data_IF_735690472257
#
_entry.id   IF_735690472257
#
_cell.length_a   1.000
_cell.length_b   1.000
_cell.length_c   1.000
_cell.angle_alpha   90.00
_cell.angle_beta   90.00
_cell.angle_gamma   90.00
#
_symmetry.space_group_name_H-M   'P 1'
#
loop_
_entity.id
_entity.type
_entity.pdbx_description
1 polymer ?
#
# COMPACT_ATOMS: atom_id res chain seq x y z
N UNK A 1 -19.37 -19.47 29.35
CA UNK A 1 -18.23 -19.16 27.58
C UNK A 1 -17.98 -19.96 26.58
N UNK A 2 -18.66 -21.16 26.43
CA UNK A 2 -18.41 -21.87 25.19
C UNK A 2 -19.40 -22.11 23.95
N UNK A 3 -20.95 -21.26 24.48
CA UNK A 3 -21.79 -21.24 23.19
C UNK A 3 -22.11 -20.32 22.69
N UNK A 4 -21.58 -19.19 22.75
CA UNK A 4 -21.41 -18.08 22.32
C UNK A 4 -20.34 -17.76 21.12
N UNK A 5 -19.09 -18.53 21.00
CA UNK A 5 -18.25 -18.69 19.81
C UNK A 5 -18.99 -19.57 18.85
N UNK A 6 -19.97 -20.29 18.83
CA UNK A 6 -20.73 -21.13 17.91
C UNK A 6 -21.64 -20.21 17.10
N UNK A 7 -22.50 -19.80 17.93
CA UNK A 7 -23.49 -18.34 16.91
C UNK A 7 -23.17 -17.70 16.18
N UNK A 8 -21.79 -17.32 16.60
CA UNK A 8 -21.38 -15.87 15.42
C UNK A 8 -20.73 -16.67 14.24
N UNK A 9 -19.78 -18.16 14.39
CA UNK A 9 -19.56 -18.92 12.93
C UNK A 9 -21.10 -19.03 12.05
N UNK A 10 -22.01 -19.74 12.68
CA UNK A 10 -23.23 -20.39 11.65
C UNK A 10 -23.85 -19.02 11.67
N UNK A 11 -23.42 -17.53 12.11
CA UNK A 11 -24.50 -16.29 11.45
C UNK A 11 -23.16 -15.54 10.59
N UNK A 12 -21.90 -15.98 10.33
CA UNK A 12 -21.31 -15.63 9.41
C UNK A 12 -21.48 -16.65 8.23
N UNK A 13 -21.54 -17.97 8.46
CA UNK A 13 -21.61 -18.93 7.46
C UNK A 13 -23.12 -18.72 6.57
N UNK A 14 -24.10 -18.30 7.50
CA UNK A 14 -25.27 -17.92 6.78
C UNK A 14 -25.54 -16.51 6.14
N UNK A 15 -24.31 -15.55 6.52
CA UNK A 15 -24.33 -14.63 5.75
C UNK A 15 -23.45 -14.67 4.07
N UNK A 16 -22.76 -15.48 4.03
CA UNK A 16 -22.14 -15.82 3.05
C UNK A 16 -23.28 -16.81 1.86
N UNK A 17 -24.17 -17.75 2.92
CA UNK A 17 -25.22 -18.51 2.16
C UNK A 17 -26.46 -17.37 1.55
N UNK A 18 -26.48 -16.51 2.28
CA UNK A 18 -27.87 -15.21 1.72
C UNK A 18 -26.87 -15.09 0.81
N UNK A 19 -26.05 -14.40 0.85
CA UNK A 19 -25.33 -13.77 -0.24
C UNK A 19 -25.29 -14.64 -1.79
N UNK A 20 -24.91 -16.23 -1.74
CA UNK A 20 -25.51 -17.10 -3.04
C UNK A 20 -26.30 -16.67 -3.07
N UNK A 21 -27.87 -16.81 -2.63
CA UNK A 21 -29.53 -16.76 -3.16
C UNK A 21 -29.58 -15.38 -3.40
N UNK A 22 -29.29 -14.47 -3.28
CA UNK A 22 -29.57 -13.21 -3.67
C UNK A 22 -29.02 -12.86 -5.07
N UNK A 23 -27.65 -13.81 -5.54
CA UNK A 23 -26.99 -13.33 -6.76
C UNK A 23 -27.45 -14.13 -7.28
N UNK A 24 -28.18 -15.27 -7.59
CA UNK A 24 -29.04 -16.19 -8.53
C UNK A 24 -30.31 -15.29 -8.93
N UNK A 25 -30.47 -13.80 -9.01
CA UNK A 25 -31.24 -13.03 -9.54
C UNK A 25 -31.25 -12.03 -9.99
N UNK A 26 -30.07 -11.90 -10.62
CA UNK A 26 -29.22 -11.21 -11.58
C UNK A 26 -28.31 -11.38 -12.21
N UNK A 27 -27.88 -12.75 -13.05
CA UNK A 27 -27.32 -13.41 -14.03
C UNK A 27 -28.52 -14.70 -14.03
N UNK A 28 -29.41 -14.51 -15.22
CA UNK A 28 -30.12 -15.36 -15.51
C UNK A 28 -29.35 -16.43 -15.41
N UNK A 29 -29.10 -17.97 -14.49
CA UNK A 29 -28.37 -18.89 -14.95
C UNK A 29 -28.67 -19.47 -16.58
N UNK A 30 -27.74 -19.81 -16.93
CA UNK A 30 -27.89 -20.58 -18.14
C UNK A 30 -28.64 -21.95 -17.96
N UNK A 31 -30.08 -22.10 -18.07
CA UNK A 31 -30.53 -23.43 -17.89
C UNK A 31 -29.87 -24.46 -17.43
N UNK A 32 -30.15 -25.45 -16.28
CA UNK A 32 -29.38 -26.44 -16.09
C UNK A 32 -28.64 -27.78 -16.87
N UNK A 33 -27.50 -27.13 -17.37
CA UNK A 33 -26.59 -28.29 -18.53
C UNK A 33 -27.37 -29.44 -18.18
N UNK A 34 -28.39 -30.15 -18.97
CA UNK A 34 -28.27 -31.92 -19.07
C UNK A 34 -26.88 -32.28 -19.04
N UNK A 35 -27.11 -33.20 -18.29
CA UNK A 35 -25.63 -34.00 -17.96
C UNK A 35 -25.13 -34.38 -19.20
N UNK A 36 -24.35 -33.93 -20.15
CA UNK A 36 -24.14 -34.15 -21.63
C UNK A 36 -23.36 -35.08 -21.35
N UNK A 37 -23.94 -35.93 -22.22
CA UNK A 37 -22.84 -37.32 -23.03
C UNK A 37 -21.64 -37.08 -23.42
N UNK A 38 -21.49 -35.75 -23.74
CA UNK A 38 -19.98 -35.19 -24.41
C UNK A 38 -18.90 -35.31 -23.55
N UNK A 39 -18.10 -36.49 -23.60
CA UNK A 39 -16.91 -36.47 -22.45
C UNK A 39 -15.92 -35.25 -22.63
N UNK A 40 -16.07 -34.27 -23.53
CA UNK A 40 -15.05 -33.31 -23.61
C UNK A 40 -15.82 -31.89 -22.82
N UNK A 41 -17.23 -31.46 -23.08
CA UNK A 41 -17.91 -31.23 -22.18
C UNK A 41 -17.99 -31.12 -20.69
N UNK A 42 -17.83 -32.74 -20.23
CA UNK A 42 -17.72 -33.03 -19.16
C UNK A 42 -16.25 -32.49 -18.29
N UNK A 43 -14.95 -32.94 -19.10
CA UNK A 43 -13.96 -32.45 -19.01
C UNK A 43 -13.59 -31.01 -18.44
N UNK A 44 -14.11 -30.10 -18.83
CA UNK A 44 -14.28 -28.61 -18.95
C UNK A 44 -15.35 -28.56 -17.98
N UNK A 45 -16.13 -28.80 -17.49
CA UNK A 45 -17.04 -28.68 -16.62
C UNK A 45 -16.30 -29.03 -15.07
N UNK A 46 -15.94 -30.34 -15.01
CA UNK A 46 -15.32 -31.06 -14.52
C UNK A 46 -14.20 -30.08 -13.66
N UNK A 47 -13.32 -29.38 -14.73
CA UNK A 47 -12.09 -28.13 -14.12
C UNK A 47 -12.59 -26.99 -14.01
N UNK A 48 -13.75 -26.55 -14.54
CA UNK A 48 -13.93 -25.30 -13.64
C UNK A 48 -14.98 -25.74 -12.53
N UNK A 49 -15.75 -27.16 -11.86
CA UNK A 49 -15.62 -26.99 -10.18
C UNK A 49 -14.18 -27.46 -9.90
N UNK A 50 -13.15 -27.61 -10.61
CA UNK A 50 -11.88 -28.04 -9.54
C UNK A 50 -11.34 -26.56 -9.34
N UNK A 51 -11.55 -25.56 -10.28
CA UNK A 51 -11.05 -24.06 -10.27
C UNK A 51 -12.07 -23.08 -9.15
N UNK A 52 -13.66 -23.45 -8.75
CA UNK A 52 -14.08 -23.49 -7.72
C UNK A 52 -13.32 -23.80 -6.45
N UNK A 53 -12.82 -24.84 -6.26
CA UNK A 53 -12.02 -25.68 -5.01
C UNK A 53 -10.83 -24.99 -4.76
N UNK A 54 -9.97 -24.67 -5.88
CA UNK A 54 -9.18 -24.18 -5.04
C UNK A 54 -9.18 -23.26 -3.83
N UNK A 55 -7.78 -23.21 -3.16
CA UNK A 55 -8.18 -22.26 -1.72
C UNK A 55 -7.90 -21.21 -2.09
N UNK A 56 -8.70 -19.93 -1.04
CA UNK A 56 -7.83 -18.59 -1.19
C UNK A 56 -7.13 -18.13 -1.33
N UNK A 57 -5.86 -18.87 -0.50
CA UNK A 57 -4.80 -18.68 -0.16
C UNK A 57 -3.72 -18.88 -1.34
N UNK A 58 -4.26 -19.24 -2.71
CA UNK A 58 -3.84 -19.27 -4.26
C UNK A 58 -4.85 -19.00 -4.87
N UNK A 59 -3.98 -18.00 -5.95
CA UNK A 59 -4.54 -17.72 -7.18
C UNK A 59 -5.00 -18.58 -8.31
N UNK A 60 -6.02 -18.99 -8.78
CA UNK A 60 -6.14 -19.99 -10.13
C UNK A 60 -5.92 -19.56 -10.81
N UNK A 61 -5.04 -18.63 -11.74
CA UNK A 61 -5.36 -18.10 -13.06
C UNK A 61 -4.22 -19.35 -14.15
N UNK A 62 -3.31 -19.89 -13.31
CA UNK A 62 -2.59 -20.59 -14.35
C UNK A 62 -4.01 -21.92 -14.94
N UNK A 63 -4.91 -22.56 -13.77
CA UNK A 63 -5.97 -23.67 -13.89
C UNK A 63 -6.99 -22.74 -15.01
N UNK A 64 -7.28 -21.07 -14.80
CA UNK A 64 -8.50 -20.79 -15.49
C UNK A 64 -7.64 -20.79 -17.29
N UNK A 65 -6.49 -20.10 -17.30
CA UNK A 65 -5.70 -20.11 -18.88
C UNK A 65 -5.61 -22.07 -19.12
N UNK A 66 -5.62 -22.59 -18.29
CA UNK A 66 -5.72 -24.37 -19.03
C UNK A 66 -6.89 -24.46 -19.37
N UNK A 67 -7.86 -24.15 -18.79
CA UNK A 67 -9.25 -24.34 -19.08
C UNK A 67 -9.35 -23.61 -20.62
N UNK A 68 -9.22 -22.78 -20.38
CA UNK A 68 -9.66 -21.87 -21.81
C UNK A 68 -9.00 -22.01 -22.87
N UNK A 69 -7.67 -22.91 -22.46
CA UNK A 69 -6.93 -23.23 -23.82
C UNK A 69 -8.02 -25.04 -24.44
N UNK A 70 -8.11 -25.48 -23.21
CA UNK A 70 -9.17 -26.64 -23.57
C UNK A 70 -10.44 -26.19 -24.06
N UNK A 71 -10.81 -25.44 -24.03
CA UNK A 71 -12.40 -24.91 -24.65
C UNK A 71 -11.84 -25.17 -26.24
N UNK A 72 -10.99 -23.66 -26.36
CA UNK A 72 -10.58 -23.56 -27.43
C UNK A 72 -10.68 -24.60 -28.84
N UNK A 73 -9.32 -25.32 -28.04
CA UNK A 73 -8.97 -27.21 -28.52
C UNK A 73 -10.29 -27.89 -29.10
N UNK A 74 -11.08 -28.25 -27.85
CA UNK A 74 -12.19 -28.72 -28.42
C UNK A 74 -13.25 -27.87 -28.93
N UNK A 75 -13.01 -26.85 -29.25
CA UNK A 75 -14.21 -26.25 -29.96
C UNK A 75 -13.70 -26.11 -31.84
N UNK A 76 -12.13 -26.02 -31.93
CA UNK A 76 -11.47 -26.15 -32.63
C UNK A 76 -11.09 -27.50 -33.83
N UNK A 77 -11.37 -28.60 -32.86
CA UNK A 77 -11.59 -29.89 -33.37
C UNK A 77 -12.89 -30.36 -33.24
N UNK A 78 -13.97 -29.48 -33.57
CA UNK A 78 -15.54 -30.06 -33.68
C UNK A 78 -15.90 -31.18 -32.94
N UNK A 79 -15.52 -30.98 -31.56
CA UNK A 79 -15.59 -31.68 -30.47
C UNK A 79 -16.39 -31.57 -29.42
N UNK A 80 -17.16 -30.05 -29.25
CA UNK A 80 -17.93 -29.69 -28.50
C UNK A 80 -19.76 -29.91 -28.92
N UNK A 81 -19.81 -30.09 -30.06
CA UNK A 81 -21.06 -30.13 -30.51
C UNK A 81 -21.51 -31.24 -31.97
N UNK A 82 -22.21 -31.67 -32.53
CA UNK A 82 -22.75 -32.62 -33.56
C UNK A 82 -22.76 -31.81 -34.55
N UNK A 83 -22.80 -30.18 -34.65
CA UNK A 83 -23.12 -29.73 -36.06
C UNK A 83 -22.12 -28.29 -35.28
N UNK A 84 -21.90 -27.42 -36.34
CA UNK A 84 -21.23 -25.91 -35.98
C UNK A 84 -21.66 -25.07 -35.18
N UNK A 85 -23.43 -24.68 -35.24
CA UNK A 85 -24.07 -23.95 -34.67
C UNK A 85 -24.20 -24.46 -32.95
N UNK A 86 -24.00 -25.45 -32.88
CA UNK A 86 -24.49 -26.45 -31.64
C UNK A 86 -22.82 -26.28 -30.82
N UNK A 87 -21.54 -26.60 -31.85
CA UNK A 87 -19.87 -26.47 -31.09
C UNK A 87 -19.93 -25.21 -30.92
N UNK A 88 -20.08 -23.81 -31.81
CA UNK A 88 -20.38 -22.59 -31.47
C UNK A 88 -20.83 -22.09 -30.38
N UNK A 89 -22.03 -22.54 -29.84
CA UNK A 89 -22.66 -22.13 -28.54
C UNK A 89 -22.91 -23.28 -27.59
N UNK A 90 -21.95 -24.24 -27.82
CA UNK A 90 -21.53 -24.88 -26.57
C UNK A 90 -20.12 -23.96 -25.79
N UNK A 91 -19.16 -23.68 -26.58
CA UNK A 91 -17.66 -22.83 -26.97
C UNK A 91 -18.84 -21.70 -25.77
N UNK A 92 -19.12 -20.77 -26.70
CA UNK A 92 -20.08 -19.52 -25.98
C UNK A 92 -20.50 -19.90 -24.31
N UNK A 93 -21.19 -20.99 -23.94
CA UNK A 93 -21.83 -21.10 -22.80
C UNK A 93 -20.78 -21.51 -21.60
N UNK A 94 -19.72 -22.77 -22.09
CA UNK A 94 -18.57 -23.09 -21.68
C UNK A 94 -17.14 -21.86 -20.96
N UNK A 95 -17.30 -21.11 -21.99
CA UNK A 95 -16.45 -19.43 -22.05
C UNK A 95 -17.07 -18.82 -20.44
N UNK A 96 -18.46 -18.62 -20.99
CA UNK A 96 -19.40 -17.46 -20.22
C UNK A 96 -18.74 -18.16 -18.13
N UNK A 97 -19.44 -19.45 -18.64
CA UNK A 97 -19.28 -20.76 -17.22
C UNK A 97 -17.96 -20.32 -16.37
N UNK A 98 -16.70 -20.56 -17.25
CA UNK A 98 -15.33 -20.36 -16.88
C UNK A 98 -14.74 -18.85 -16.11
N UNK A 99 -15.39 -17.93 -17.31
CA UNK A 99 -15.52 -16.35 -16.79
C UNK A 99 -16.37 -16.21 -15.20
N UNK A 100 -17.39 -16.41 -15.03
CA UNK A 100 -18.21 -16.29 -14.09
C UNK A 100 -17.29 -16.72 -12.84
N UNK A 101 -17.29 -18.24 -13.21
CA UNK A 101 -16.63 -18.86 -12.01
C UNK A 101 -15.27 -18.22 -11.70
N UNK A 102 -14.30 -18.09 -12.83
CA UNK A 102 -12.86 -17.74 -12.42
C UNK A 102 -12.99 -16.00 -11.62
N UNK A 103 -13.80 -15.23 -12.13
CA UNK A 103 -13.97 -13.78 -11.75
C UNK A 103 -14.41 -13.71 -9.97
N UNK A 104 -15.45 -14.68 -9.46
CA UNK A 104 -15.46 -14.63 -8.73
C UNK A 104 -14.54 -15.83 -7.57
N UNK A 105 -14.20 -16.31 -8.46
CA UNK A 105 -13.16 -16.93 -7.28
C UNK A 105 -11.70 -15.98 -6.93
N UNK A 106 -11.35 -15.65 -7.92
CA UNK A 106 -10.28 -14.34 -8.08
C UNK A 106 -10.91 -13.22 -6.97
N UNK A 107 -11.81 -12.94 -6.94
CA UNK A 107 -12.56 -12.10 -6.19
C UNK A 107 -12.17 -12.02 -4.52
N UNK A 108 -12.84 -13.18 -4.03
CA UNK A 108 -12.43 -13.60 -2.84
C UNK A 108 -11.08 -14.05 -2.08
N UNK A 109 -9.72 -14.61 -3.79
CA UNK A 109 -8.39 -14.48 -3.52
C UNK A 109 -8.14 -13.38 -3.25
N UNK A 110 -8.25 -12.43 -3.99
CA UNK A 110 -7.95 -10.83 -3.46
C UNK A 110 -8.56 -10.68 -2.67
N UNK A 111 -9.65 -10.65 -1.75
CA UNK A 111 -10.10 -9.96 -0.68
C UNK A 111 -9.24 -10.82 0.53
N UNK A 112 -8.74 -12.51 0.48
CA UNK A 112 -7.81 -13.40 1.36
C UNK A 112 -6.88 -12.55 1.60
N UNK A 113 -5.83 -11.82 0.17
CA UNK A 113 -5.13 -11.29 0.52
C UNK A 113 -5.09 -9.77 1.48
N UNK A 114 -6.18 -9.24 1.04
CA UNK A 114 -6.38 -7.83 2.13
C UNK A 114 -6.73 -8.17 3.47
N UNK A 115 -7.62 -9.31 3.42
CA UNK A 115 -7.45 -9.63 5.06
C UNK A 115 -6.11 -9.78 6.17
N UNK A 116 -5.18 -10.52 5.09
CA UNK A 116 -3.91 -10.21 5.57
C UNK A 116 -3.71 -8.94 6.48
N UNK A 117 -2.00 -9.33 7.87
CA UNK A 117 -1.93 -8.11 7.94
C UNK A 117 -0.63 -7.65 7.64
N UNK A 118 0.14 -8.44 6.49
CA UNK A 118 1.31 -8.55 5.41
C UNK A 118 0.75 -8.44 4.29
N UNK A 119 1.53 -7.17 3.13
CA UNK A 119 0.98 -7.66 1.72
C UNK A 119 1.72 -7.84 0.87
N UNK A 120 2.01 -8.84 0.39
CA UNK A 120 2.99 -9.64 -0.80
C UNK A 120 3.30 -8.43 -1.92
N UNK A 121 4.37 -7.66 -2.34
CA UNK A 121 4.13 -6.49 -3.26
C UNK A 121 3.84 -7.80 -4.90
N UNK A 122 4.23 -8.92 -4.86
CA UNK A 122 3.91 -9.43 -6.44
C UNK A 122 2.58 -9.88 -6.41
N UNK A 123 1.72 -10.49 -5.00
CA UNK A 123 0.22 -10.76 -5.00
C UNK A 123 -0.50 -9.44 -5.95
N UNK A 124 -0.35 -7.96 -5.20
CA UNK A 124 -0.43 -6.95 -5.05
C UNK A 124 -0.86 -6.50 -6.53
N UNK A 125 0.87 -6.51 -6.98
CA UNK A 125 0.59 -6.81 -8.67
C UNK A 125 0.33 -7.38 -9.79
N UNK A 126 -0.18 -8.93 -8.96
CA UNK A 126 -1.32 -9.78 -9.72
C UNK A 126 -2.74 -9.00 -9.60
N UNK A 127 -2.87 -9.33 -8.56
CA UNK A 127 -4.37 -8.37 -8.43
C UNK A 127 -4.96 -7.29 -9.02
N UNK A 128 -3.91 -5.78 -8.90
CA UNK A 128 -4.14 -4.84 -9.66
C UNK A 128 -4.12 -5.27 -11.26
N UNK A 129 -3.32 -6.20 -11.91
CA UNK A 129 -3.14 -6.16 -13.38
C UNK A 129 -4.39 -7.25 -13.49
N UNK A 130 -4.84 -8.35 -13.09
CA UNK A 130 -5.89 -9.32 -13.78
C UNK A 130 -7.50 -8.47 -13.01
N UNK A 131 -7.25 -7.43 -12.02
CA UNK A 131 -8.85 -6.91 -12.01
C UNK A 131 -8.54 -6.39 -13.07
N UNK A 132 -7.75 -5.31 -13.69
CA UNK A 132 -7.98 -4.31 -15.14
C UNK A 132 -8.29 -5.53 -16.50
N UNK A 133 -8.03 -6.58 -16.33
CA UNK A 133 -7.82 -7.52 -17.36
C UNK A 133 -9.36 -8.30 -17.29
N UNK A 134 -10.15 -8.39 -15.88
CA UNK A 134 -11.24 -9.25 -15.57
C UNK A 134 -11.91 -8.00 -16.55
N UNK A 135 -12.35 -6.74 -15.93
CA UNK A 135 -13.10 -5.70 -16.14
C UNK A 135 -13.19 -5.05 -17.73
N UNK A 136 -12.20 -5.73 -18.41
CA UNK A 136 -11.92 -5.25 -20.10
C UNK A 136 -12.65 -6.62 -20.59
N UNK A 137 -13.13 -7.74 -20.36
CA UNK A 137 -13.31 -8.71 -20.63
C UNK A 137 -14.73 -8.20 -20.92
N UNK A 138 -15.81 -8.84 -22.23
CA UNK A 138 -16.69 -8.50 -22.73
C UNK A 138 -18.09 -8.90 -21.65
N UNK A 139 -17.25 -10.14 -20.94
CA UNK A 139 -18.33 -11.15 -20.27
C UNK A 139 -19.25 -10.62 -19.19
N UNK A 140 -18.20 -9.37 -18.71
CA UNK A 140 -18.51 -8.43 -17.60
C UNK A 140 -19.92 -7.64 -17.42
N UNK A 141 -21.12 -8.03 -17.19
CA UNK A 141 -22.26 -7.50 -16.60
C UNK A 141 -21.57 -6.02 -16.51
N UNK A 142 -22.52 -4.64 -17.08
CA UNK A 142 -22.30 -3.30 -16.30
C UNK A 142 -22.36 -2.79 -15.33
N UNK A 143 -22.32 -2.65 -14.56
CA UNK A 143 -23.04 -2.52 -13.09
C UNK A 143 -23.19 -3.65 -12.25
N UNK A 144 -23.04 -4.56 -12.68
CA UNK A 144 -22.89 -6.08 -11.94
C UNK A 144 -22.08 -5.67 -10.61
N UNK A 145 -23.04 -6.75 -9.38
CA UNK A 145 -21.84 -6.89 -8.01
C UNK A 145 -20.46 -6.86 -8.16
N UNK A 146 -20.55 -8.42 -9.41
CA UNK A 146 -18.76 -8.24 -9.72
C UNK A 146 -18.07 -7.27 -10.13
N UNK A 147 -18.59 -6.27 -11.21
CA UNK A 147 -17.92 -5.62 -11.30
C UNK A 147 -17.74 -4.32 -10.72
N UNK A 148 -18.77 -4.32 -9.47
CA UNK A 148 -18.50 -2.96 -8.53
C UNK A 148 -17.75 -3.68 -7.45
N UNK A 149 -17.30 -5.62 -7.16
CA UNK A 149 -16.13 -5.96 -6.20
C UNK A 149 -14.85 -5.54 -7.20
N UNK A 150 -14.78 -5.70 -8.42
CA UNK A 150 -13.61 -5.65 -9.05
C UNK A 150 -13.17 -4.25 -8.73
N UNK A 151 -13.76 -3.00 -8.88
CA UNK A 151 -13.71 -1.96 -8.88
C UNK A 151 -13.13 -1.34 -7.24
N UNK A 152 -13.96 -2.36 -6.24
CA UNK A 152 -13.96 -1.63 -5.15
C UNK A 152 -11.79 -2.58 -4.81
N UNK A 153 -11.86 -3.70 -5.55
CA UNK A 153 -10.37 -4.15 -5.66
C UNK A 153 -9.44 -3.23 -6.12
N UNK A 154 -9.57 -2.51 -6.81
CA UNK A 154 -8.92 -1.50 -7.75
C UNK A 154 -9.11 0.13 -6.78
N UNK A 155 -10.01 -0.25 -6.10
CA UNK A 155 -9.77 1.12 -5.40
C UNK A 155 -8.73 0.68 -4.03
N UNK A 156 -8.83 -0.27 -3.44
CA UNK A 156 -7.99 -0.55 -2.20
C UNK A 156 -6.56 -0.78 -2.57
N UNK A 157 -6.22 -0.85 -3.85
CA UNK A 157 -5.31 -1.16 -4.74
C UNK A 157 -4.35 0.95 -4.87
N UNK A 158 -5.06 1.44 -5.42
CA UNK A 158 -4.99 2.50 -5.85
C UNK A 158 -4.94 3.56 -4.28
N UNK A 159 -5.16 3.50 -3.52
CA UNK A 159 -5.39 3.53 -2.32
C UNK A 159 -4.07 3.43 -1.20
N UNK A 160 -3.80 2.47 -1.52
CA UNK A 160 -2.44 1.60 -0.90
C UNK A 160 -1.27 2.45 -2.17
N UNK A 161 -1.40 2.77 -2.94
CA UNK A 161 -0.74 3.20 -4.02
C UNK A 161 0.07 4.15 -3.54
N UNK A 162 -1.16 5.32 -3.47
CA UNK A 162 -1.34 6.96 -3.03
C UNK A 162 -0.18 7.01 -1.76
N UNK A 163 -0.78 6.13 -0.86
CA UNK A 163 -0.03 6.51 0.83
C UNK A 163 1.15 6.04 0.96
N UNK A 164 2.08 4.69 -0.09
CA UNK A 164 3.00 4.23 -0.14
C UNK A 164 3.84 5.28 -0.84
N UNK A 165 3.19 6.28 -1.74
CA UNK A 165 4.04 7.04 -2.49
C UNK A 165 4.38 7.92 -1.40
N UNK A 166 3.19 8.45 -0.60
CA UNK A 166 3.44 9.52 0.10
C UNK A 166 4.36 9.16 1.12
N UNK A 167 4.30 8.14 1.72
CA UNK A 167 5.33 7.54 2.94
C UNK A 167 7.12 7.50 1.98
N UNK A 168 6.99 6.94 1.14
CA UNK A 168 8.47 7.22 -0.03
C UNK A 168 8.89 8.94 0.31
N UNK A 169 8.02 9.72 0.39
CA UNK A 169 8.18 11.01 -0.41
C UNK A 169 8.70 12.00 0.89
N UNK A 170 8.28 10.78 2.26
CA UNK A 170 8.10 11.60 3.57
C UNK A 170 9.94 10.82 4.10
N UNK A 171 10.06 9.10 3.59
CA UNK A 171 11.23 8.67 3.95
C UNK A 171 12.46 9.41 2.69
N UNK A 172 12.46 10.17 1.61
CA UNK A 172 13.57 10.84 1.11
C UNK A 172 13.42 11.88 0.91
N UNK A 173 12.75 12.77 1.96
CA UNK A 173 12.90 14.05 2.64
C UNK A 173 14.44 14.59 3.12
N UNK A 174 15.14 15.49 2.68
CA UNK A 174 16.07 15.71 3.25
C UNK A 174 16.45 17.52 3.01
N UNK A 175 17.05 18.39 3.56
CA UNK A 175 17.09 19.59 3.28
C UNK A 175 18.82 19.35 3.49
N UNK A 176 19.42 20.03 2.50
CA UNK A 176 20.90 20.13 2.46
C UNK A 176 21.79 21.48 2.43
N UNK A 177 20.72 22.45 2.62
CA UNK A 177 21.63 23.99 2.19
C UNK A 177 21.89 24.23 3.94
N UNK A 178 23.34 24.73 3.51
CA UNK A 178 23.52 25.01 5.01
C UNK A 178 24.16 26.77 5.55
N UNK A 179 24.00 27.79 4.50
CA UNK A 179 24.26 29.02 5.03
C UNK A 179 23.50 29.70 5.95
N UNK A 180 24.27 30.83 6.30
CA UNK A 180 23.53 30.98 7.83
C UNK A 180 22.35 31.69 7.62
N UNK A 181 21.85 31.91 6.81
CA UNK A 181 20.63 32.71 6.11
C UNK A 181 19.04 31.56 5.94
N UNK A 182 19.90 30.34 5.52
CA UNK A 182 18.70 29.28 5.02
C UNK A 182 18.42 28.82 5.86
N UNK A 183 17.04 28.21 6.01
CA UNK A 183 16.25 27.66 7.14
C UNK A 183 15.82 26.17 7.32
N UNK A 184 15.90 25.40 8.02
CA UNK A 184 15.26 23.86 7.51
C UNK A 184 13.74 24.56 7.59
N UNK A 185 12.87 23.88 6.29
CA UNK A 185 11.33 23.96 6.04
C UNK A 185 10.30 23.50 7.00
N UNK A 186 10.71 24.15 8.61
CA UNK A 186 9.76 23.79 8.92
C UNK A 186 8.17 23.60 8.89
N UNK A 187 7.49 24.38 8.05
CA UNK A 187 6.25 24.55 7.73
C UNK A 187 5.81 23.01 7.07
N UNK A 188 6.91 22.84 5.60
CA UNK A 188 6.30 21.31 4.91
C UNK A 188 6.54 20.22 6.28
N UNK A 189 7.17 20.28 6.76
CA UNK A 189 7.51 19.02 7.75
C UNK A 189 6.35 19.36 8.32
N UNK A 190 5.66 20.03 8.87
CA UNK A 190 4.50 20.23 9.82
C UNK A 190 3.73 19.79 9.01
N UNK A 191 3.40 19.99 8.18
CA UNK A 191 2.20 19.39 6.88
C UNK A 191 2.26 18.00 6.40
N UNK A 192 3.97 17.75 6.15
CA UNK A 192 3.77 16.23 6.55
C UNK A 192 3.27 15.49 7.15
N UNK A 193 3.70 15.66 8.72
CA UNK A 193 3.23 15.36 9.98
C UNK A 193 1.75 15.04 10.11
N UNK A 194 1.47 16.30 9.70
CA UNK A 194 -0.16 16.40 10.04
C UNK A 194 -0.84 15.47 8.49
N UNK A 195 -0.35 15.43 7.60
CA UNK A 195 -0.73 14.69 6.42
C UNK A 195 -1.00 13.04 6.61
N UNK A 196 0.10 12.87 7.39
CA UNK A 196 0.39 11.55 7.83
C UNK A 196 -0.32 10.57 9.09
N UNK A 197 -1.21 11.74 9.62
CA UNK A 197 -1.98 11.68 10.86
C UNK A 197 -3.07 11.69 10.37
N UNK A 198 -3.75 12.39 9.40
CA UNK A 198 -5.14 12.35 8.99
C UNK A 198 -5.34 11.22 7.98
N UNK A 199 -4.24 10.36 7.10
CA UNK A 199 -4.21 9.42 6.38
C UNK A 199 -4.39 8.34 7.23
N UNK A 200 -3.61 8.35 8.25
CA UNK A 200 -4.00 7.27 9.21
C UNK A 200 -5.49 6.99 10.21
N UNK A 201 -6.03 8.47 10.34
CA UNK A 201 -7.51 8.85 10.44
C UNK A 201 -8.57 8.20 9.44
N UNK A 202 -8.24 8.89 8.40
CA UNK A 202 -9.38 8.62 7.03
C UNK A 202 -9.17 6.82 6.74
N UNK A 203 -8.11 6.46 6.94
CA UNK A 203 -8.19 4.83 6.82
C UNK A 203 -8.85 4.14 8.10
N UNK A 204 -9.36 4.46 8.66
CA UNK A 204 -10.75 4.03 9.32
C UNK A 204 -12.25 3.54 8.38
N UNK A 205 -11.61 4.42 7.19
CA UNK A 205 -13.07 4.09 6.30
C UNK A 205 -12.58 2.81 5.13
N UNK A 206 -11.51 2.29 5.47
CA UNK A 206 -10.86 1.01 4.10
C UNK A 206 -10.77 0.00 5.27
N UNK A 207 -11.28 -0.65 6.19
CA UNK A 207 -10.85 -1.76 6.95
C UNK A 207 -9.46 -2.44 6.21
N UNK A 208 -9.31 -2.54 5.26
CA UNK A 208 -8.02 -3.64 4.62
C UNK A 208 -6.93 -2.52 4.89
N UNK A 209 -6.88 -1.15 4.69
CA UNK A 209 -5.64 -0.66 4.71
C UNK A 209 -5.30 0.03 6.16
N UNK A 210 -6.37 -0.04 7.12
CA UNK A 210 -6.31 0.27 8.43
C UNK A 210 -5.38 -0.87 8.94
N UNK A 211 -5.57 -2.52 8.52
CA UNK A 211 -5.19 -3.67 9.17
C UNK A 211 -3.59 -3.87 8.54
N UNK A 212 -3.86 -2.96 7.51
CA UNK A 212 -2.17 -3.00 6.82
C UNK A 212 -0.96 -2.71 8.10
N UNK A 213 -0.32 -3.75 8.72
CA UNK A 213 0.97 -3.94 9.87
C UNK A 213 1.76 -2.74 8.95
N UNK A 214 2.29 -3.23 7.92
CA UNK A 214 3.53 -1.84 7.35
C UNK A 214 2.90 -0.61 7.10
N UNK A 215 1.64 -0.02 6.80
CA UNK A 215 1.09 0.86 6.02
C UNK A 215 1.14 1.82 7.53
N UNK A 216 0.88 1.24 8.71
CA UNK A 216 0.97 1.97 10.21
C UNK A 216 1.93 2.19 10.92
N UNK A 217 2.98 1.13 10.86
CA UNK A 217 4.29 1.64 10.87
C UNK A 217 4.78 2.61 10.26
N UNK A 218 5.17 2.49 8.82
CA UNK A 218 5.31 3.47 8.09
C UNK A 218 4.90 4.92 8.35
N UNK A 219 3.28 5.00 9.05
CA UNK A 219 2.92 6.34 8.29
C UNK A 219 3.46 6.72 10.01
N UNK A 220 3.26 6.02 10.92
CA UNK A 220 3.69 6.23 12.82
C UNK A 220 5.19 6.86 13.12
N UNK A 221 5.68 6.09 12.02
CA UNK A 221 7.20 6.69 11.84
C UNK A 221 7.31 7.89 11.11
N UNK A 222 7.03 8.56 10.47
CA UNK A 222 7.16 9.88 9.86
C UNK A 222 7.52 10.97 10.40
N UNK A 223 7.28 11.06 11.75
CA UNK A 223 7.40 12.48 12.51
C UNK A 223 9.03 12.48 13.02
N UNK A 224 9.63 10.46 13.38
CA UNK A 224 10.72 10.34 13.21
C UNK A 224 11.93 10.27 12.14
N UNK A 225 11.38 10.10 11.26
CA UNK A 225 12.41 10.06 9.67
C UNK A 225 12.16 11.87 9.56
N UNK A 226 11.76 12.63 9.33
CA UNK A 226 11.48 14.03 9.49
C UNK A 226 12.24 14.66 10.61
N UNK A 227 12.34 14.35 11.84
CA UNK A 227 13.27 14.59 12.89
C UNK A 227 14.35 14.39 12.61
N UNK A 228 15.02 13.20 12.36
CA UNK A 228 16.45 12.89 11.54
C UNK A 228 16.72 13.74 10.56
N UNK A 229 15.82 14.46 9.47
CA UNK A 229 16.34 14.81 8.54
C UNK A 229 16.67 16.33 9.20
N UNK A 230 15.63 16.72 10.04
CA UNK A 230 16.39 18.40 10.71
C UNK A 230 17.15 18.02 11.57
N UNK A 231 17.75 16.91 12.92
CA UNK A 231 19.08 16.65 13.10
C UNK A 231 20.31 17.02 11.97
N UNK A 232 19.76 16.40 10.94
CA UNK A 232 20.97 16.10 10.01
C UNK A 232 21.47 17.42 8.88
N UNK A 233 20.53 17.79 8.96
CA UNK A 233 20.25 19.94 8.20
C UNK A 233 21.34 20.47 9.32
N UNK A 234 20.73 20.64 10.94
CA UNK A 234 21.68 21.38 11.75
C UNK A 234 23.04 20.90 12.17
N UNK A 235 23.57 19.46 11.67
CA UNK A 235 24.76 18.47 12.00
C UNK A 235 25.63 19.38 10.80
N UNK A 236 24.84 19.03 9.70
CA UNK A 236 25.36 19.57 8.57
C UNK A 236 25.93 21.19 8.32
N UNK A 237 25.22 21.87 8.84
CA UNK A 237 24.97 23.11 8.76
C UNK A 237 26.61 23.43 10.40
N UNK A 238 26.40 23.11 11.37
CA UNK A 238 27.70 23.23 12.10
C UNK A 238 28.75 22.66 11.45
N UNK A 239 29.23 21.51 10.98
CA UNK A 239 29.86 21.01 10.46
C UNK A 239 30.67 22.18 9.34
N UNK A 240 29.50 22.81 8.68
CA UNK A 240 30.02 24.02 7.25
C UNK A 240 30.52 25.09 8.29
N UNK A 241 30.12 25.41 8.84
CA UNK A 241 30.49 27.26 9.93
C UNK A 241 31.64 26.83 10.89
N UNK A 242 31.38 25.46 11.58
CA UNK A 242 32.89 24.94 12.42
C UNK A 242 34.31 25.28 12.11
N UNK A 243 35.05 26.06 12.93
CA UNK A 243 36.06 27.21 12.56
C UNK A 243 36.47 28.19 11.65
N UNK A 244 35.33 28.55 11.44
CA UNK A 244 34.85 29.97 10.66
C UNK A 244 35.65 30.93 11.39
N UNK A 245 35.48 31.16 12.71
CA UNK A 245 36.12 31.72 13.70
C UNK A 245 37.49 32.68 13.13
N UNK A 246 38.12 31.90 12.22
CA UNK A 246 39.44 32.38 11.84
C UNK A 246 39.52 33.82 10.89
N UNK A 247 37.97 33.74 10.55
CA UNK A 247 37.33 34.70 9.34
C UNK A 247 37.14 36.08 9.88
N UNK A 248 36.87 35.91 11.71
CA UNK A 248 37.01 36.85 12.13
C UNK A 248 37.63 37.86 12.66
N UNK A 249 37.73 39.36 13.19
CA UNK A 249 38.48 40.45 13.54
C UNK A 249 38.43 39.63 15.08
N UNK A 250 36.97 39.57 15.44
CA UNK A 250 37.39 39.61 17.30
C UNK A 250 36.32 38.22 17.39
N UNK A 251 36.09 38.23 18.91
CA UNK A 251 35.05 36.94 19.57
C UNK A 251 33.67 37.53 19.10
N UNK A 252 33.36 38.82 19.59
CA UNK A 252 32.23 39.55 19.61
C UNK A 252 31.88 39.62 17.89
N UNK A 253 32.48 39.93 17.06
CA UNK A 253 31.75 39.59 15.38
C UNK A 253 31.34 38.47 14.89
N UNK A 254 32.32 37.12 15.21
CA UNK A 254 31.99 35.87 14.96
C UNK A 254 31.01 35.66 15.84
N UNK A 255 30.52 36.00 17.26
CA UNK A 255 29.63 35.32 17.96
C UNK A 255 28.44 35.95 17.57
N UNK A 256 28.58 37.15 16.99
CA UNK A 256 27.34 37.73 16.36
C UNK A 256 26.67 37.42 15.22
N UNK A 257 27.74 36.94 14.61
CA UNK A 257 27.26 36.60 12.85
C UNK A 257 26.92 35.30 12.74
N UNK A 258 27.76 34.57 13.61
CA UNK A 258 27.78 33.03 13.22
C UNK A 258 27.35 31.64 14.20
N UNK A 259 27.59 31.92 16.04
CA UNK A 259 27.32 31.57 16.62
C UNK A 259 25.60 31.61 17.38
N UNK A 260 25.46 33.13 18.11
CA UNK A 260 23.98 33.55 17.94
C UNK A 260 23.05 32.49 17.09
N UNK A 261 23.55 33.14 15.62
CA UNK A 261 22.48 32.53 14.55
C UNK A 261 22.42 30.78 14.68
N UNK A 262 23.22 30.24 14.54
CA UNK A 262 22.88 28.87 14.68
C UNK A 262 22.21 28.16 16.23
N UNK A 263 23.04 29.10 17.29
CA UNK A 263 22.46 28.46 18.70
C UNK A 263 21.08 28.78 18.17
N UNK A 264 20.64 29.69 18.20
CA UNK A 264 18.99 29.66 17.95
C UNK A 264 18.19 29.11 17.05
N UNK A 265 19.33 28.76 15.94
CA UNK A 265 18.14 27.93 15.63
C UNK A 265 18.41 26.09 15.91
N UNK A 266 19.27 25.62 16.55
CA UNK A 266 19.25 24.69 17.54
C UNK A 266 18.43 24.58 18.73
N UNK A 267 18.13 26.06 18.94
CA UNK A 267 17.67 26.07 20.21
C UNK A 267 15.39 26.08 20.00
N UNK A 268 15.41 26.36 18.58
CA UNK A 268 13.85 26.37 17.90
C UNK A 268 13.79 25.02 17.17
N UNK A 269 14.50 24.04 17.71
CA UNK A 269 13.75 22.35 16.94
C UNK A 269 12.85 22.20 18.49
N UNK A 270 11.57 21.83 17.49
CA UNK A 270 10.30 21.57 18.79
C UNK A 270 10.16 20.05 19.19
N UNK A 271 9.85 19.58 20.08
CA UNK A 271 9.89 18.25 20.30
C UNK A 271 8.34 18.53 20.07
N UNK A 272 7.13 18.92 20.18
CA UNK A 272 5.83 18.63 20.11
C UNK A 272 5.06 18.38 18.70
N UNK A 273 6.22 18.89 18.02
CA UNK A 273 5.91 18.42 16.40
C UNK A 273 5.95 17.22 16.04
N UNK A 274 7.31 16.44 16.14
CA UNK A 274 7.94 15.37 15.90
C UNK A 274 7.46 14.49 17.06
N UNK A 275 7.51 14.45 18.86
CA UNK A 275 7.11 13.72 19.43
C UNK A 275 8.54 12.39 19.56
N UNK A 276 9.48 13.18 19.09
CA UNK A 276 10.49 11.74 19.36
C UNK A 276 11.29 11.45 20.37
N UNK A 277 11.02 9.82 20.58
CA UNK A 277 12.00 9.28 21.41
C UNK A 277 13.67 9.59 22.03
N UNK A 278 13.91 10.02 20.88
CA UNK A 278 15.74 10.45 20.89
C UNK A 278 15.65 12.20 20.48
N UNK A 279 14.83 12.86 21.10
CA UNK A 279 14.88 14.30 21.33
C UNK A 279 16.10 14.58 22.18
N UNK A 280 16.12 14.07 23.35
CA UNK A 280 16.92 14.97 24.26
C UNK A 280 17.92 14.77 23.86
N UNK A 281 18.90 13.21 23.18
CA UNK A 281 19.56 12.79 23.09
C UNK A 281 20.29 13.55 21.81
N UNK A 282 20.00 13.80 20.65
CA UNK A 282 20.30 14.05 19.41
C UNK A 282 20.36 15.92 19.63
N UNK A 283 19.57 16.67 20.92
CA UNK A 283 19.62 17.97 21.00
C UNK A 283 20.66 18.16 21.81
N UNK A 284 20.86 17.39 22.82
CA UNK A 284 22.15 17.71 23.18
C UNK A 284 23.55 17.27 22.83
N UNK A 285 23.42 16.63 21.61
CA UNK A 285 24.64 15.91 21.17
C UNK A 285 25.15 17.60 20.14
N UNK A 286 24.32 17.89 19.34
CA UNK A 286 24.32 19.14 18.47
C UNK A 286 24.28 20.35 19.33
N UNK A 287 23.69 20.56 20.59
CA UNK A 287 24.23 21.46 21.32
C UNK A 287 25.92 21.14 22.02
N UNK A 288 26.19 20.76 21.66
CA UNK A 288 27.86 19.92 22.55
C UNK A 288 28.39 20.24 21.57
N UNK A 289 28.21 19.92 20.41
CA UNK A 289 29.09 20.05 19.27
C UNK A 289 29.24 21.44 18.72
N UNK A 290 28.42 22.42 19.32
CA UNK A 290 28.38 23.84 18.91
C UNK A 290 29.23 24.81 19.91
N UNK A 291 28.86 24.41 21.08
CA UNK A 291 29.26 24.83 22.37
C UNK A 291 31.24 24.54 22.08
N UNK A 292 31.35 23.39 21.89
CA UNK A 292 32.65 22.83 21.67
C UNK A 292 33.54 23.79 20.54
N UNK A 293 32.59 24.27 19.33
CA UNK A 293 33.34 25.05 18.35
C UNK A 293 34.05 26.97 19.25
N UNK A 294 32.51 27.11 19.38
CA UNK A 294 32.48 28.13 20.50
C UNK A 294 33.73 28.49 21.15
N UNK A 295 33.95 26.92 22.41
CA UNK A 295 35.31 26.94 23.14
C UNK A 295 36.19 27.07 22.13
N UNK A 296 36.31 26.87 20.83
CA UNK A 296 38.02 26.88 20.23
C UNK A 296 38.08 28.08 19.72
N UNK A 297 36.70 28.98 19.12
CA UNK A 297 36.90 30.39 18.78
C UNK A 297 37.33 31.28 20.40
N UNK A 298 36.73 31.24 21.62
CA UNK A 298 37.51 32.19 22.73
C UNK A 298 38.79 31.72 22.79
N UNK A 299 39.36 30.26 22.76
CA UNK A 299 40.65 30.05 22.67
C UNK A 299 41.27 31.09 21.66
N UNK A 300 41.20 31.06 20.63
CA UNK A 300 41.94 31.74 19.28
C UNK A 300 41.93 33.26 19.69
N UNK A 301 41.29 34.01 20.02
CA UNK A 301 41.00 35.28 20.23
C UNK A 301 41.71 35.31 21.19
N UNK A 302 41.26 34.65 22.30
CA UNK A 302 42.40 35.53 23.68
C UNK A 302 43.50 34.46 23.99
N UNK A 303 44.10 34.21 23.09
CA UNK A 303 45.32 33.50 23.18
C UNK A 303 46.57 34.78 22.80
N UNK A 304 47.44 35.45 23.82
CA UNK A 304 48.65 36.19 23.62
C UNK A 304 49.13 36.04 22.57
N UNK A 305 49.42 37.19 21.75
CA UNK A 305 50.55 36.73 20.28
C UNK A 305 51.45 37.33 20.81
#
# INVERSE_FOLDING_TARGET
MKNIKIGLLVILGLAIVFGFFYWSNEITPPPPVEESDNQFIQNVNGKIKELSGVPESRFSQSLYAEIEYLINDYYTNDRLGSNPTENEQVKLNLTKSLYSTYVEKFVTQAYYVFNNLTWDPADLRFIKNESLSLRRSPLLAAQSQVERQLSEIQRIISQYEEIESFIRICKSFSYLETGLSDRFPIDIVTEKINSSLEINQSRFGNRYLFNCVRLNEDLGNIPEILFTAHVKYLDNKINNWSGAYINFNSQRTYADNVFIPISKEIETIDNDIYNSSRFNQEYLSLKRKWDSDAQKAYNHFNRPQ
#
